data_IF_067271711563
#
_entry.id   IF_067271711563
#
_cell.length_a   1.000
_cell.length_b   1.000
_cell.length_c   1.000
_cell.angle_alpha   90.00
_cell.angle_beta   90.00
_cell.angle_gamma   90.00
#
_symmetry.space_group_name_H-M   'P 1'
#
loop_
_entity.id
_entity.type
_entity.pdbx_description
1 polymer ?
#
# COMPACT_ATOMS: atom_id res chain seq x y z
N UNK A 1 6.64 17.59 -9.97
CA UNK A 1 6.87 16.49 -8.97
C UNK A 1 7.05 16.67 -7.24
N UNK A 2 6.10 16.33 -5.89
CA UNK A 2 6.55 16.68 -4.53
C UNK A 2 7.16 15.80 -4.47
N UNK A 3 8.37 16.23 -3.14
CA UNK A 3 9.51 15.17 -3.06
C UNK A 3 8.71 13.98 -2.04
N UNK A 4 7.69 14.34 -1.49
CA UNK A 4 6.91 13.16 -0.79
C UNK A 4 6.40 11.98 -2.18
N UNK A 5 5.46 12.65 -2.89
CA UNK A 5 5.36 11.27 -3.84
C UNK A 5 7.18 10.89 -4.48
N UNK A 6 7.91 11.73 -4.55
CA UNK A 6 9.17 10.85 -5.35
C UNK A 6 9.90 10.09 -4.41
N UNK A 7 9.57 9.94 -2.81
CA UNK A 7 10.39 9.01 -2.10
C UNK A 7 9.24 8.16 -2.12
N UNK A 8 7.92 8.36 -1.72
CA UNK A 8 7.02 6.89 -2.11
C UNK A 8 6.96 6.57 -3.41
N UNK A 9 7.30 7.02 -4.61
CA UNK A 9 7.71 6.01 -5.52
C UNK A 9 9.16 5.39 -5.35
N UNK A 10 9.95 6.07 -4.67
CA UNK A 10 11.34 5.44 -4.65
C UNK A 10 10.70 4.12 -3.64
N UNK A 11 10.19 4.49 -2.84
CA UNK A 11 9.83 3.16 -1.95
C UNK A 11 9.70 2.06 -2.79
N UNK A 12 8.21 2.11 -3.49
CA UNK A 12 7.74 1.35 -4.11
C UNK A 12 8.60 0.62 -4.98
N UNK A 13 9.82 0.92 -5.81
CA UNK A 13 10.17 0.33 -6.60
C UNK A 13 11.52 -0.31 -5.89
N UNK A 14 11.88 0.16 -4.67
CA UNK A 14 13.22 -0.26 -3.44
C UNK A 14 12.77 -0.51 -2.25
N UNK A 15 12.07 -2.62 -2.17
CA UNK A 15 11.80 -2.37 -1.20
C UNK A 15 11.95 -2.91 -0.17
N UNK A 16 13.15 -3.19 -0.27
CA UNK A 16 14.38 -3.94 1.04
C UNK A 16 15.08 -2.65 1.37
N UNK A 17 15.45 -1.33 0.42
CA UNK A 17 15.99 -0.10 0.42
C UNK A 17 15.18 0.06 2.21
N UNK A 18 16.16 0.07 3.22
CA UNK A 18 15.84 0.71 4.38
C UNK A 18 16.27 2.03 4.95
N UNK A 19 16.64 2.84 3.89
CA UNK A 19 17.26 4.11 3.67
C UNK A 19 16.21 5.15 3.52
N UNK A 20 15.56 4.64 2.40
CA UNK A 20 14.09 5.82 1.86
C UNK A 20 12.92 5.52 3.01
N UNK A 21 12.69 4.48 3.82
CA UNK A 21 11.50 4.95 4.34
C UNK A 21 11.70 5.58 5.53
N UNK A 22 13.19 6.08 6.14
CA UNK A 22 13.94 6.91 7.21
C UNK A 22 13.43 8.33 6.63
N UNK A 23 13.97 8.50 5.44
CA UNK A 23 13.87 9.88 4.67
C UNK A 23 12.83 10.42 4.20
N UNK A 24 11.94 9.16 4.13
CA UNK A 24 10.28 9.89 4.43
C UNK A 24 9.57 10.15 5.80
N UNK A 25 9.96 9.23 6.55
CA UNK A 25 9.79 9.98 7.96
C UNK A 25 10.03 11.27 7.97
N UNK A 26 11.38 11.09 8.11
CA UNK A 26 11.75 12.86 8.03
C UNK A 26 11.22 14.24 7.46
N UNK A 27 10.56 13.68 5.86
CA UNK A 27 9.85 14.75 5.39
C UNK A 27 8.22 14.71 6.20
N UNK A 28 7.76 13.20 6.80
CA UNK A 28 6.19 12.93 7.15
C UNK A 28 6.18 14.29 8.56
N UNK A 29 7.52 14.18 9.14
CA UNK A 29 7.97 14.98 10.61
C UNK A 29 7.78 16.39 10.01
N UNK A 30 8.36 16.85 9.40
CA UNK A 30 8.41 18.43 9.00
C UNK A 30 7.21 18.56 8.71
N UNK A 31 6.25 17.41 7.92
CA UNK A 31 4.99 18.20 7.53
C UNK A 31 3.39 17.88 8.69
N UNK A 32 4.16 17.75 10.16
CA UNK A 32 3.27 17.35 11.17
C UNK A 32 2.84 16.36 10.92
N UNK A 33 2.95 14.84 10.27
CA UNK A 33 2.43 13.91 10.14
C UNK A 33 2.93 12.64 10.93
N UNK A 34 1.72 12.61 12.10
CA UNK A 34 2.16 11.43 12.55
C UNK A 34 2.69 10.45 12.06
N UNK A 35 2.24 9.76 11.43
CA UNK A 35 3.04 8.12 10.85
C UNK A 35 4.82 8.55 10.59
N UNK A 36 5.29 9.59 10.99
CA UNK A 36 6.39 9.60 11.21
C UNK A 36 7.19 8.94 12.12
N UNK A 37 6.11 9.07 13.14
CA UNK A 37 6.99 8.66 14.54
C UNK A 37 6.12 6.83 14.27
N UNK A 38 5.42 6.17 13.70
CA UNK A 38 5.31 4.77 13.14
C UNK A 38 6.55 4.07 12.64
N UNK A 39 7.06 5.10 11.64
CA UNK A 39 8.09 4.48 10.50
C UNK A 39 9.47 4.10 11.17
N UNK A 40 9.47 5.09 12.06
CA UNK A 40 10.94 4.98 13.11
C UNK A 40 10.84 4.33 13.78
N UNK A 41 9.86 3.80 14.28
CA UNK A 41 9.53 2.70 15.35
C UNK A 41 9.67 1.27 14.79
N UNK A 42 9.20 1.08 13.71
CA UNK A 42 9.20 -0.09 12.92
C UNK A 42 10.53 -0.57 11.93
N UNK A 43 11.44 0.61 11.65
CA UNK A 43 12.48 0.86 11.30
C UNK A 43 13.52 0.28 12.60
N UNK A 44 13.14 1.05 14.04
CA UNK A 44 14.24 0.48 15.64
C UNK A 44 13.78 -1.17 15.62
N UNK A 45 12.57 -1.74 15.55
CA UNK A 45 12.43 -2.61 15.65
C UNK A 45 13.01 -4.10 14.84
N UNK A 46 13.32 -3.48 13.11
CA UNK A 46 13.76 -4.30 12.32
C UNK A 46 15.24 -4.59 12.73
N UNK A 47 16.07 -3.35 13.68
CA UNK A 47 17.45 -3.58 13.44
C UNK A 47 17.96 -4.11 14.59
N UNK A 48 16.55 -4.51 15.54
CA UNK A 48 16.92 -5.49 17.02
C UNK A 48 17.55 -6.64 16.26
N UNK A 49 17.72 -7.43 16.95
CA UNK A 49 18.18 -8.98 16.95
C UNK A 49 16.42 -9.70 17.45
N UNK A 50 15.96 -10.94 16.74
CA UNK A 50 14.65 -11.45 16.87
C UNK A 50 14.90 -11.64 18.53
N UNK A 51 13.90 -11.84 19.23
CA UNK A 51 13.57 -11.71 20.71
C UNK A 51 13.45 -11.26 21.48
N UNK A 52 14.44 -9.86 21.34
CA UNK A 52 15.37 -9.19 22.07
C UNK A 52 13.71 -7.92 23.05
N UNK A 53 13.64 -7.83 24.33
CA UNK A 53 12.95 -7.19 24.46
C UNK A 53 12.72 -5.53 24.01
N UNK A 54 13.82 -4.81 23.32
CA UNK A 54 14.08 -3.50 22.92
C UNK A 54 13.25 -4.20 21.63
N UNK A 55 13.29 -4.91 20.82
CA UNK A 55 12.41 -5.38 19.53
C UNK A 55 10.85 -5.57 20.30
N UNK A 56 10.49 -5.98 20.87
CA UNK A 56 9.39 -6.19 22.01
C UNK A 56 8.95 -5.04 22.63
N UNK A 57 9.58 -3.74 22.71
CA UNK A 57 9.19 -2.44 22.94
C UNK A 57 8.88 -1.89 21.93
N UNK A 58 9.46 -1.60 20.94
CA UNK A 58 9.61 -0.90 19.62
C UNK A 58 8.67 -1.52 18.78
N UNK A 59 8.30 -2.49 18.85
CA UNK A 59 6.46 -3.18 18.25
C UNK A 59 5.30 -2.64 18.67
N UNK A 60 5.64 -3.08 20.02
CA UNK A 60 4.62 -2.75 20.80
C UNK A 60 4.28 -1.47 20.77
N UNK A 61 5.31 0.04 20.86
CA UNK A 61 5.12 1.60 20.63
C UNK A 61 4.57 1.77 18.95
N UNK A 62 4.82 0.60 18.17
CA UNK A 62 4.36 1.00 16.92
C UNK A 62 2.92 0.31 16.49
N UNK A 63 2.48 -0.38 17.40
CA UNK A 63 1.05 -1.29 17.50
C UNK A 63 0.09 -0.32 18.03
N UNK A 64 0.36 0.47 18.90
CA UNK A 64 -0.18 1.22 19.92
C UNK A 64 -0.59 2.89 18.89
N UNK A 65 0.84 3.46 18.32
CA UNK A 65 0.40 4.24 17.55
C UNK A 65 -0.49 3.85 15.89
N UNK A 66 -0.31 2.85 15.40
CA UNK A 66 -1.02 2.34 14.35
C UNK A 66 -3.23 2.51 14.79
N UNK A 67 -3.03 1.54 16.18
CA UNK A 67 -4.12 1.23 17.00
C UNK A 67 -4.73 2.56 16.52
N UNK A 68 -4.13 3.71 17.13
CA UNK A 68 -4.74 4.89 17.63
C UNK A 68 -4.73 5.84 15.88
N UNK A 69 -4.28 5.71 15.49
CA UNK A 69 -4.05 6.32 14.37
C UNK A 69 -4.54 6.41 12.57
N UNK A 70 -5.13 4.58 12.34
CA UNK A 70 -4.61 3.87 11.55
C UNK A 70 -6.41 4.56 10.60
N UNK A 71 -7.02 4.97 11.31
CA UNK A 71 -8.54 5.03 10.52
C UNK A 71 -8.54 6.93 9.79
N UNK A 72 -7.21 7.63 10.62
CA UNK A 72 -6.79 8.93 9.75
C UNK A 72 -5.98 8.87 8.70
N UNK A 73 -5.08 7.91 9.04
CA UNK A 73 -3.84 7.61 8.30
C UNK A 73 -4.60 6.88 6.81
N UNK A 74 -5.66 5.73 7.03
CA UNK A 74 -6.02 4.94 6.33
C UNK A 74 -7.30 5.38 5.40
N UNK A 75 -7.82 6.82 5.71
CA UNK A 75 -8.95 7.29 5.52
C UNK A 75 -9.27 7.29 3.46
N UNK A 76 -8.25 7.43 3.44
CA UNK A 76 -9.21 6.97 1.66
C UNK A 76 -8.83 5.55 1.10
N UNK A 77 -9.01 4.63 2.38
CA UNK A 77 -9.48 3.37 2.01
C UNK A 77 -10.30 2.53 2.73
N UNK A 78 -10.91 3.38 3.87
CA UNK A 78 -12.18 3.63 4.84
C UNK A 78 -13.72 3.27 4.46
N UNK A 79 -14.00 2.36 4.45
CA UNK A 79 -15.56 1.54 4.20
C UNK A 79 -15.48 1.81 2.56
N UNK A 80 -14.10 1.31 1.77
CA UNK A 80 -13.74 1.25 0.34
C UNK A 80 -12.73 -0.08 0.06
N UNK A 81 -11.94 -0.56 0.67
CA UNK A 81 -11.08 -1.25 1.48
C UNK A 81 -11.32 -2.46 1.79
N UNK A 82 -11.50 -3.74 1.61
CA UNK A 82 -11.67 -5.16 2.06
C UNK A 82 -11.03 -5.45 3.14
N UNK A 83 -9.66 -4.74 2.73
CA UNK A 83 -8.34 -4.86 3.91
C UNK A 83 -7.18 -4.14 3.62
N UNK A 84 -6.37 -4.37 4.28
CA UNK A 84 -5.25 -3.35 4.09
C UNK A 84 -4.35 -3.95 5.03
N UNK A 85 -2.93 -3.92 4.70
CA UNK A 85 -1.95 -4.27 5.87
C UNK A 85 -0.56 -2.76 5.60
N UNK A 86 -0.33 -2.78 6.58
CA UNK A 86 1.18 -2.00 7.35
C UNK A 86 2.40 -2.61 7.31
N UNK A 87 3.13 -1.91 7.06
CA UNK A 87 4.60 -2.27 6.99
C UNK A 87 5.29 -1.67 7.35
N UNK A 88 6.78 -1.69 7.54
CA UNK A 88 7.74 -0.48 7.94
C UNK A 88 7.80 0.80 7.19
N UNK A 89 7.49 0.87 5.97
CA UNK A 89 6.94 2.19 5.17
C UNK A 89 5.70 2.60 4.88
N UNK A 90 4.75 2.11 5.55
CA UNK A 90 3.44 2.16 5.74
C UNK A 90 2.50 1.34 4.74
N UNK A 91 1.44 1.72 4.35
CA UNK A 91 0.49 0.99 3.75
C UNK A 91 1.19 0.08 2.84
N UNK A 92 1.18 -1.13 2.42
CA UNK A 92 2.21 -2.06 1.61
C UNK A 92 1.02 -2.74 0.54
N UNK A 93 -0.05 -3.01 1.46
CA UNK A 93 -0.56 -4.24 0.62
C UNK A 93 -2.15 -3.96 0.79
N UNK A 94 -3.00 -3.73 -0.16
CA UNK A 94 -4.18 -2.68 0.16
C UNK A 94 -5.10 -4.62 -1.34
N UNK A 95 -6.39 -4.65 -0.52
CA UNK A 95 -7.53 -5.31 -1.06
C UNK A 95 -8.88 -4.01 -1.25
N UNK A 96 -9.00 -3.91 -2.30
CA UNK A 96 -10.28 -3.47 -3.07
C UNK A 96 -11.21 -4.26 -3.72
N UNK A 97 -12.16 -4.04 -3.25
CA UNK A 97 -13.91 -4.28 -4.10
C UNK A 97 -13.87 -4.02 -5.61
N UNK A 98 -14.27 -4.40 -6.73
CA UNK A 98 -14.50 -3.90 -8.20
C UNK A 98 -15.15 -2.47 -7.94
N UNK A 99 -16.47 -2.45 -6.82
CA UNK A 99 -16.98 -1.04 -6.52
C UNK A 99 -16.24 -0.19 -5.74
N UNK A 100 -15.30 0.18 -5.05
CA UNK A 100 -14.49 0.41 -4.31
C UNK A 100 -14.41 2.07 -5.03
N UNK A 101 -14.38 2.46 -5.37
CA UNK A 101 -14.65 3.97 -6.11
C UNK A 101 -13.64 4.46 -5.83
N UNK A 102 -12.13 4.12 -5.81
CA UNK A 102 -10.82 5.00 -4.93
C UNK A 102 -10.24 5.40 -6.25
N UNK A 103 -9.64 6.53 -5.97
CA UNK A 103 -9.07 7.44 -7.04
C UNK A 103 -7.36 6.77 -6.47
N UNK A 104 -7.03 5.61 -7.19
CA UNK A 104 -5.63 5.03 -6.73
C UNK A 104 -4.74 6.14 -6.49
N UNK A 105 -4.02 7.20 -7.20
CA UNK A 105 -3.36 7.94 -7.21
C UNK A 105 -3.31 8.71 -5.88
N UNK A 106 -4.65 8.90 -5.39
CA UNK A 106 -4.88 9.82 -4.05
C UNK A 106 -4.15 8.92 -3.07
N UNK A 107 -4.05 7.75 -2.36
CA UNK A 107 -3.73 6.26 -2.20
C UNK A 107 -2.11 6.66 -2.75
N UNK A 108 -1.75 5.82 -3.84
CA UNK A 108 -0.47 6.15 -4.34
C UNK A 108 0.76 7.45 -3.74
N UNK A 109 0.08 8.36 -3.73
CA UNK A 109 0.80 9.88 -3.33
C UNK A 109 0.68 9.86 -1.72
N UNK A 110 -0.02 8.89 -0.91
CA UNK A 110 0.38 8.97 0.92
C UNK A 110 0.98 7.84 0.91
N UNK A 111 1.21 6.74 0.36
CA UNK A 111 1.62 5.44 0.80
C UNK A 111 1.98 4.98 -0.66
N UNK A 112 2.89 3.86 0.16
CA UNK A 112 3.89 2.94 -0.94
C UNK A 112 3.29 1.67 -1.05
N UNK A 113 2.06 1.63 -1.67
CA UNK A 113 1.75 0.27 -1.92
C UNK A 113 2.14 -0.24 -3.12
N UNK A 114 2.40 -1.32 -2.75
CA UNK A 114 3.08 -2.24 -3.31
C UNK A 114 2.64 -3.39 -4.42
N UNK A 115 1.66 -3.52 -2.98
CA UNK A 115 0.35 -4.57 -3.82
C UNK A 115 -0.83 -4.49 -3.84
N UNK A 116 -1.61 -4.36 -5.06
CA UNK A 116 -2.94 -4.64 -5.13
C UNK A 116 -3.86 -5.55 -5.41
N UNK A 117 -4.65 -5.79 -4.87
CA UNK A 117 -5.88 -7.10 -5.14
C UNK A 117 -6.83 -6.36 -5.16
N UNK A 118 -7.53 -6.86 -6.30
CA UNK A 118 -8.75 -7.06 -6.66
C UNK A 118 -9.46 -7.77 -6.33
N UNK A 119 -10.30 -7.81 -5.40
CA UNK A 119 -11.88 -8.99 -5.09
C UNK A 119 -13.16 -8.69 -5.85
N UNK A 120 -13.58 -9.60 -6.75
CA UNK A 120 -14.31 -9.59 -6.98
C UNK A 120 -14.83 -8.18 -8.37
N UNK A 121 -15.11 -8.76 -9.40
CA UNK A 121 -15.32 -7.97 -10.90
C UNK A 121 -16.95 -7.79 -11.52
N UNK A 122 -18.20 -8.15 -10.47
CA UNK A 122 -19.16 -8.07 -11.17
C UNK A 122 -19.46 -5.97 -10.92
N UNK A 123 -18.67 -5.61 -10.48
CA UNK A 123 -18.79 -4.09 -10.81
C UNK A 123 -18.22 -3.42 -11.32
N UNK A 124 -17.34 -3.98 -12.54
CA UNK A 124 -16.37 -4.06 -13.54
C UNK A 124 -15.20 -3.40 -12.88
N UNK A 125 -13.72 -3.27 -13.47
CA UNK A 125 -12.90 -2.47 -13.45
C UNK A 125 -12.52 -1.26 -12.96
N UNK A 126 -12.17 0.14 -12.35
CA UNK A 126 -12.13 0.99 -11.65
C UNK A 126 -11.60 1.74 -13.20
N UNK A 127 -12.12 2.92 -13.39
CA UNK A 127 -12.27 3.74 -14.42
C UNK A 127 -10.79 4.26 -15.29
N UNK A 128 -9.74 4.11 -13.99
CA UNK A 128 -8.32 4.75 -13.89
C UNK A 128 -7.20 3.72 -14.29
N UNK A 129 -7.61 2.15 -13.71
CA UNK A 129 -7.36 0.81 -13.29
C UNK A 129 -5.92 1.58 -14.84
N UNK A 130 -5.86 1.17 -15.54
CA UNK A 130 -4.98 0.60 -16.49
C UNK A 130 -3.04 2.21 -16.33
N UNK A 131 -3.59 2.91 -15.54
CA UNK A 131 -2.62 4.26 -15.87
C UNK A 131 -1.72 4.05 -14.16
N UNK A 132 -2.61 3.65 -13.53
CA UNK A 132 -1.81 3.39 -12.38
C UNK A 132 -1.01 1.89 -12.03
N UNK A 133 -1.56 1.01 -12.74
CA UNK A 133 -1.30 -0.26 -12.56
C UNK A 133 0.37 -0.40 -13.07
N UNK A 134 0.78 0.91 -14.36
CA UNK A 134 2.28 0.71 -14.20
C UNK A 134 3.09 1.27 -12.87
N UNK A 135 2.40 1.36 -12.23
CA UNK A 135 3.33 1.90 -11.42
C UNK A 135 3.51 1.47 -9.52
N UNK A 136 2.65 0.05 -9.53
CA UNK A 136 3.12 -0.96 -8.65
C UNK A 136 3.41 -2.21 -9.14
N UNK A 137 4.35 -2.71 -7.91
CA UNK A 137 4.87 -3.70 -8.39
C UNK A 137 4.32 -5.29 -8.27
N UNK A 138 3.34 -4.91 -7.54
CA UNK A 138 2.47 -6.25 -7.82
C UNK A 138 1.10 -5.82 -7.90
N UNK A 139 0.14 -6.29 -9.17
CA UNK A 139 -1.15 -6.36 -9.37
C UNK A 139 -1.91 -7.58 -8.83
N UNK A 140 -2.70 -8.30 -8.43
CA UNK A 140 -3.41 -9.57 -8.21
C UNK A 140 -4.59 -9.50 -8.27
N UNK A 141 -5.64 -10.04 -8.96
CA UNK A 141 -6.62 -10.51 -9.34
C UNK A 141 -7.33 -11.70 -8.72
N UNK A 142 -7.96 -11.35 -7.59
CA UNK A 142 -9.00 -12.34 -7.53
C UNK A 142 -10.22 -12.70 -8.13
N UNK A 143 -10.68 -13.62 -8.67
CA UNK A 143 -11.74 -13.95 -9.30
C UNK A 143 -12.40 -15.04 -9.08
N UNK A 144 -13.94 -14.74 -8.51
CA UNK A 144 -14.62 -15.94 -8.82
C UNK A 144 -14.81 -16.29 -9.99
N UNK A 145 -15.94 -17.49 -10.02
CA UNK A 145 -16.23 -17.97 -11.64
C UNK A 145 -17.18 -16.49 -12.63
N UNK A 146 -16.13 -16.24 -13.33
CA UNK A 146 -16.14 -15.36 -14.55
C UNK A 146 -16.18 -15.87 -15.75
N UNK A 147 -17.62 -16.18 -16.09
CA UNK A 147 -17.66 -16.93 -17.04
C UNK A 147 -16.73 -16.21 -18.70
N UNK A 148 -16.68 -16.79 -19.75
CA UNK A 148 -15.95 -16.62 -20.68
C UNK A 148 -16.13 -14.79 -21.56
N UNK A 149 -17.06 -14.27 -21.27
CA UNK A 149 -17.12 -12.50 -21.42
C UNK A 149 -16.48 -11.95 -20.91
N UNK A 150 -16.36 -12.33 -19.35
CA UNK A 150 -15.76 -11.81 -18.03
C UNK A 150 -14.09 -11.54 -18.61
N UNK A 151 -13.66 -12.87 -18.63
CA UNK A 151 -12.50 -12.98 -18.71
C UNK A 151 -12.01 -12.27 -20.06
N UNK A 152 -12.44 -12.44 -21.03
CA UNK A 152 -12.48 -11.61 -22.87
C UNK A 152 -12.37 -9.84 -22.26
N UNK A 153 -13.39 -9.66 -21.10
CA UNK A 153 -13.01 -8.08 -21.03
C UNK A 153 -11.75 -7.74 -20.05
N UNK A 154 -11.13 -8.59 -19.05
CA UNK A 154 -10.30 -8.65 -18.46
C UNK A 154 -8.90 -8.81 -19.41
N UNK A 155 -8.96 -9.76 -20.55
CA UNK A 155 -7.53 -9.79 -21.48
C UNK A 155 -7.55 -8.72 -22.12
N UNK A 156 -8.69 -8.04 -22.55
CA UNK A 156 -9.25 -6.66 -23.95
C UNK A 156 -8.53 -5.48 -22.94
N UNK A 157 -8.26 -5.28 -21.62
CA UNK A 157 -8.29 -3.60 -21.17
C UNK A 157 -6.92 -3.73 -21.26
N UNK A 158 -5.92 -4.57 -20.73
CA UNK A 158 -4.72 -4.36 -20.68
C UNK A 158 -3.38 -4.80 -21.53
N UNK A 159 -2.02 -4.02 -21.68
CA UNK A 159 -0.96 -5.10 -21.87
C UNK A 159 -0.69 -5.88 -20.54
N UNK A 160 -0.53 -6.99 -20.58
CA UNK A 160 -0.16 -7.84 -18.82
C UNK A 160 1.02 -8.34 -19.42
N UNK A 161 2.00 -7.32 -18.70
CA UNK A 161 3.19 -7.58 -18.49
C UNK A 161 3.71 -8.51 -17.71
N UNK A 162 2.63 -9.12 -16.80
CA UNK A 162 3.16 -10.38 -15.65
C UNK A 162 1.46 -10.91 -15.44
N UNK A 163 0.74 -11.93 -15.93
CA UNK A 163 0.29 -12.71 -15.68
C UNK A 163 0.87 -14.01 -15.83
N UNK A 164 1.59 -14.12 -14.49
CA UNK A 164 1.96 -15.33 -14.00
C UNK A 164 0.44 -16.70 -13.75
N UNK A 165 0.71 -17.61 -14.04
CA UNK A 165 -0.23 -18.47 -13.48
C UNK A 165 -0.14 -18.88 -12.23
#
# INVERSE_FOLDING_TARGET
MNLGAQLINEIRHRPDDTVQPLILADYLERMGDTRAAYLRWMHAANDEPADTPERAHALGTAQSLMTENEHEWARPLTGRAMWWQWSKSGIDSVELGASANILASELLEKHPVREFLLSDLQGGLPADWPQWTSDIFQFRLRLGPVGDLGLAKILASGQWQHLEE
#
